data_IF_585051479828
#
_entry.id   IF_585051479828
#
_cell.length_a   1.000
_cell.length_b   1.000
_cell.length_c   1.000
_cell.angle_alpha   90.00
_cell.angle_beta   90.00
_cell.angle_gamma   90.00
#
_symmetry.space_group_name_H-M   'P 1'
#
loop_
_entity.id
_entity.type
_entity.pdbx_description
1 polymer ?
#
# COMPACT_ATOMS: atom_id res chain seq x y z
N UNK A 1 3.17 -8.49 -30.83
CA UNK A 1 1.91 -7.64 -29.88
C UNK A 1 2.04 -8.72 -28.39
N UNK A 2 2.18 -9.92 -28.26
CA UNK A 2 2.03 -11.21 -27.46
C UNK A 2 2.97 -11.33 -26.33
N UNK A 3 3.83 -10.63 -26.36
CA UNK A 3 5.03 -10.76 -25.74
C UNK A 3 4.89 -9.33 -24.15
N UNK A 4 4.29 -8.26 -24.50
CA UNK A 4 4.31 -7.76 -23.71
C UNK A 4 3.87 -7.57 -22.63
N UNK A 5 4.82 -7.92 -21.10
CA UNK A 5 3.89 -7.96 -20.04
C UNK A 5 3.40 -6.98 -19.54
N UNK A 6 2.28 -6.71 -18.90
CA UNK A 6 1.68 -4.98 -18.34
C UNK A 6 2.66 -4.84 -17.63
N UNK A 7 3.26 -3.17 -16.87
CA UNK A 7 3.73 -3.38 -16.22
C UNK A 7 3.28 -3.72 -14.51
N UNK A 8 3.95 -4.57 -13.57
CA UNK A 8 3.26 -4.49 -12.36
C UNK A 8 2.96 -3.38 -11.98
N UNK A 9 1.85 -2.42 -11.14
CA UNK A 9 1.18 -1.29 -10.66
C UNK A 9 0.99 -0.32 -11.70
N UNK A 10 0.70 -0.40 -12.95
CA UNK A 10 -0.02 0.06 -13.73
C UNK A 10 -1.46 1.05 -13.29
N UNK A 11 -2.26 0.39 -12.97
CA UNK A 11 -3.41 0.47 -12.75
C UNK A 11 -3.28 1.59 -11.54
N UNK A 12 -2.83 1.39 -10.41
CA UNK A 12 -2.16 2.17 -9.19
C UNK A 12 -1.61 3.64 -10.10
N UNK A 13 -0.69 3.70 -10.76
CA UNK A 13 0.27 4.67 -11.30
C UNK A 13 -0.78 5.56 -11.64
N UNK A 14 -1.37 4.68 -12.79
CA UNK A 14 -2.58 5.87 -13.65
C UNK A 14 -3.33 6.11 -12.81
N UNK A 15 -4.11 5.98 -11.60
CA UNK A 15 -5.25 6.28 -10.60
C UNK A 15 -4.70 7.81 -10.12
N UNK A 16 -3.42 7.25 -9.68
CA UNK A 16 -2.80 8.27 -8.76
C UNK A 16 -2.47 9.33 -9.68
N UNK A 17 -2.11 9.59 -10.95
CA UNK A 17 -1.97 10.83 -12.11
C UNK A 17 -3.09 11.05 -12.13
N UNK A 18 -4.51 10.32 -12.23
CA UNK A 18 -5.43 10.98 -12.42
C UNK A 18 -6.05 11.94 -11.01
N UNK A 19 -6.00 11.70 -9.99
CA UNK A 19 -6.45 11.67 -8.76
C UNK A 19 -5.87 13.16 -9.19
N UNK A 20 -4.20 13.23 -9.36
CA UNK A 20 -3.66 14.47 -9.48
C UNK A 20 -4.21 15.65 -10.32
N UNK A 21 -4.22 15.01 -11.40
CA UNK A 21 -5.07 16.25 -12.28
C UNK A 21 -6.29 16.47 -12.02
N UNK A 22 -7.49 15.75 -12.01
CA UNK A 22 -8.41 15.97 -11.03
C UNK A 22 -8.52 17.05 -9.48
N UNK A 23 -7.74 17.13 -8.99
CA UNK A 23 -7.15 17.61 -7.65
C UNK A 23 -6.24 18.98 -8.06
N UNK A 24 -6.19 19.14 -9.41
CA UNK A 24 -5.72 20.68 -9.88
C UNK A 24 -6.75 21.06 -10.94
N UNK A 25 -7.35 20.46 -11.53
CA UNK A 25 -8.75 20.69 -12.34
C UNK A 25 -9.57 21.42 -11.23
N UNK A 26 -10.03 20.87 -10.36
CA UNK A 26 -10.86 21.42 -8.85
C UNK A 26 -9.96 22.51 -7.73
N UNK A 27 -9.19 22.84 -8.84
CA UNK A 27 -8.32 24.16 -7.64
C UNK A 27 -8.45 24.03 -6.62
N UNK A 28 -8.18 22.59 -5.86
CA UNK A 28 -7.92 21.89 -4.60
C UNK A 28 -6.24 22.20 -4.47
N UNK A 29 -5.33 21.62 -5.19
CA UNK A 29 -4.30 22.29 -5.14
C UNK A 29 -3.37 22.74 -6.59
N UNK A 30 -2.47 23.28 -5.97
CA UNK A 30 -1.39 24.39 -7.09
C UNK A 30 -0.73 22.93 -7.75
N UNK A 31 -0.51 23.70 -9.28
CA UNK A 31 0.48 22.56 -10.03
C UNK A 31 1.18 23.15 -9.82
N UNK A 32 2.00 21.72 -9.81
CA UNK A 32 3.63 21.40 -9.39
C UNK A 32 4.19 22.09 -10.85
N UNK A 33 5.17 23.16 -10.59
CA UNK A 33 5.67 23.75 -11.29
C UNK A 33 7.28 22.58 -11.93
N UNK A 34 8.10 22.10 -10.92
CA UNK A 34 8.97 21.47 -11.50
C UNK A 34 8.66 20.01 -11.63
N UNK A 35 8.68 19.16 -13.04
CA UNK A 35 8.83 18.03 -12.93
C UNK A 35 9.30 17.02 -12.16
N UNK A 36 10.51 17.61 -11.76
CA UNK A 36 10.82 16.52 -10.65
C UNK A 36 10.33 16.60 -9.68
N UNK A 37 9.48 17.41 -8.81
CA UNK A 37 9.11 17.30 -8.01
C UNK A 37 7.86 16.24 -7.98
N UNK A 38 6.85 16.57 -9.11
CA UNK A 38 5.93 15.49 -9.84
C UNK A 38 6.32 13.89 -10.19
N UNK A 39 7.77 13.97 -10.79
CA UNK A 39 8.09 12.27 -10.66
C UNK A 39 8.34 11.65 -9.07
N UNK A 40 9.04 12.63 -8.22
CA UNK A 40 9.18 12.25 -6.81
C UNK A 40 8.38 11.83 -6.23
N UNK A 41 6.77 12.10 -6.45
CA UNK A 41 5.39 11.96 -6.27
C UNK A 41 4.92 10.61 -6.63
N UNK A 42 5.16 10.59 -7.97
CA UNK A 42 4.85 9.19 -8.62
C UNK A 42 5.45 7.79 -8.59
N UNK A 43 7.19 7.67 -8.21
CA UNK A 43 7.45 6.97 -8.21
C UNK A 43 8.27 6.85 -6.39
N UNK A 44 7.70 7.41 -5.31
CA UNK A 44 7.49 7.04 -4.40
C UNK A 44 7.32 5.95 -4.13
N UNK A 45 8.57 5.32 -3.62
CA UNK A 45 8.24 3.65 -3.43
C UNK A 45 7.43 3.40 -2.57
N UNK A 46 7.24 3.43 -1.24
CA UNK A 46 6.27 2.97 -0.55
C UNK A 46 4.74 3.36 -1.12
N UNK A 47 4.84 3.81 -2.19
CA UNK A 47 2.94 3.97 -3.12
C UNK A 47 3.06 2.90 -4.12
N UNK A 48 4.47 2.67 -4.82
CA UNK A 48 4.26 1.90 -6.06
C UNK A 48 3.52 0.82 -6.23
N UNK A 49 3.72 -0.57 -5.44
CA UNK A 49 2.67 -1.57 -6.06
C UNK A 49 1.27 -1.93 -5.17
N UNK A 50 1.43 -1.96 -3.86
CA UNK A 50 0.73 -2.16 -3.14
C UNK A 50 0.23 -1.02 -1.82
N UNK A 51 0.87 0.16 -2.17
CA UNK A 51 0.99 1.25 -1.19
C UNK A 51 -0.48 1.67 -0.87
N UNK A 52 -0.25 2.65 0.50
CA UNK A 52 -2.00 3.52 0.69
C UNK A 52 -2.10 4.50 -0.49
N UNK A 53 -2.92 4.16 -1.11
CA UNK A 53 -3.24 6.10 -2.11
C UNK A 53 -3.09 7.01 -1.46
N UNK A 54 -2.27 7.83 -1.22
CA UNK A 54 -2.38 8.77 -0.61
C UNK A 54 -2.23 10.21 -1.47
N UNK A 55 -3.00 10.95 -1.75
CA UNK A 55 -3.83 11.81 -2.79
C UNK A 55 -2.71 12.87 -2.06
N UNK A 56 -2.10 13.65 -3.53
CA UNK A 56 -1.49 14.78 -3.94
C UNK A 56 -1.46 15.97 -2.53
N UNK A 57 -2.74 15.96 -2.40
CA UNK A 57 -2.88 17.23 -1.02
C UNK A 57 -2.33 17.20 0.06
N UNK A 58 -2.05 15.87 0.25
CA UNK A 58 -2.12 15.36 1.94
C UNK A 58 -0.37 15.34 1.73
N UNK A 59 0.35 15.25 1.08
CA UNK A 59 1.83 15.38 0.80
C UNK A 59 2.54 16.36 0.53
N UNK A 60 1.86 17.13 -0.43
CA UNK A 60 2.44 18.62 -1.05
C UNK A 60 3.06 19.35 -0.30
N UNK A 61 2.60 19.84 1.34
CA UNK A 61 2.99 20.52 2.21
C UNK A 61 4.89 19.91 2.61
N UNK A 62 4.22 18.28 2.75
CA UNK A 62 6.04 18.08 2.68
C UNK A 62 6.71 17.63 1.95
N UNK A 63 6.70 17.20 0.64
CA UNK A 63 7.14 17.52 -0.14
C UNK A 63 8.31 18.82 -0.74
N UNK A 64 7.54 19.85 0.10
CA UNK A 64 7.71 21.25 -0.17
C UNK A 64 8.61 21.68 0.79
N UNK A 65 8.30 21.49 2.01
CA UNK A 65 8.73 21.87 3.04
C UNK A 65 9.33 21.24 4.26
N UNK A 66 10.36 20.12 3.91
CA UNK A 66 11.12 19.14 4.75
C UNK A 66 11.95 19.20 5.73
N UNK A 67 11.83 20.62 6.64
CA UNK A 67 12.75 21.22 7.82
C UNK A 67 11.59 21.10 9.28
N UNK A 68 11.01 20.31 9.37
CA UNK A 68 9.63 20.36 10.66
C UNK A 68 9.68 19.70 11.64
N UNK A 69 10.63 18.41 11.54
CA UNK A 69 10.18 17.74 12.71
C UNK A 69 10.91 16.61 12.47
N UNK A 70 12.28 16.99 13.06
CA UNK A 70 13.38 15.78 13.71
C UNK A 70 13.08 15.56 15.03
N UNK A 71 11.99 14.86 15.66
CA UNK A 71 11.57 14.13 16.80
C UNK A 71 11.37 12.75 16.85
N UNK A 72 12.43 12.47 17.95
CA UNK A 72 12.97 11.75 18.35
C UNK A 72 11.13 10.35 18.50
N UNK A 73 10.64 11.20 19.04
CA UNK A 73 9.38 10.74 19.15
C UNK A 73 8.36 9.97 18.06
N UNK A 74 8.88 10.63 17.66
CA UNK A 74 8.01 11.08 15.94
C UNK A 74 8.68 9.13 15.43
N UNK A 75 10.03 9.54 15.34
CA UNK A 75 10.67 8.26 14.60
C UNK A 75 10.64 6.74 15.60
N UNK A 76 10.39 6.71 16.63
CA UNK A 76 9.79 5.73 17.52
C UNK A 76 8.65 5.04 17.46
N UNK A 77 7.22 6.18 17.00
CA UNK A 77 6.00 5.73 16.66
C UNK A 77 6.00 5.39 15.52
N UNK A 78 7.16 5.59 14.33
CA UNK A 78 7.83 5.21 13.44
C UNK A 78 7.51 3.54 13.07
N UNK A 79 8.90 3.01 13.68
CA UNK A 79 9.70 2.09 14.20
C UNK A 79 8.36 1.29 14.64
N UNK A 80 7.37 1.53 15.94
CA UNK A 80 6.56 0.51 16.14
C UNK A 80 5.76 0.44 15.18
N UNK A 81 4.96 0.96 14.56
CA UNK A 81 4.37 1.09 13.20
C UNK A 81 4.61 0.36 12.08
N UNK A 82 5.72 0.32 12.43
CA UNK A 82 6.58 -0.43 11.15
C UNK A 82 6.74 -2.10 11.61
N UNK A 83 7.02 -2.06 13.06
CA UNK A 83 6.78 -3.67 13.83
C UNK A 83 4.90 -4.55 13.68
N UNK A 84 4.16 -3.61 14.00
CA UNK A 84 2.44 -3.80 13.68
C UNK A 84 2.49 -4.36 12.62
N UNK A 85 2.89 -3.69 11.34
CA UNK A 85 2.53 -4.07 10.22
C UNK A 85 3.72 -5.18 9.82
N UNK A 86 4.57 -5.29 10.01
CA UNK A 86 5.44 -6.62 10.26
C UNK A 86 4.59 -7.42 10.94
N UNK A 87 4.38 -7.82 12.04
CA UNK A 87 3.78 -8.60 12.61
C UNK A 87 2.01 -9.34 12.35
N UNK A 88 1.63 -8.31 11.47
CA UNK A 88 0.10 -8.21 10.82
C UNK A 88 0.29 -9.59 9.39
N UNK A 89 1.61 -8.90 8.57
CA UNK A 89 1.54 -10.38 7.98
C UNK A 89 2.64 -11.11 7.79
N UNK A 90 3.31 -11.56 8.65
CA UNK A 90 4.16 -12.44 9.30
C UNK A 90 3.37 -13.34 9.93
N UNK A 91 2.86 -13.22 11.06
CA UNK A 91 1.78 -13.71 12.09
C UNK A 91 0.25 -14.20 11.52
N UNK A 92 -0.12 -13.18 10.63
CA UNK A 92 -1.34 -13.57 10.29
C UNK A 92 -1.73 -13.91 9.27
N UNK A 93 -1.17 -12.91 8.21
CA UNK A 93 -1.88 -13.11 6.87
C UNK A 93 -1.03 -14.16 6.15
N UNK A 94 0.78 -14.44 6.55
CA UNK A 94 1.16 -15.54 5.82
C UNK A 94 0.66 -16.96 6.13
N UNK A 95 -0.16 -17.09 7.61
CA UNK A 95 -0.33 -17.78 8.62
C UNK A 95 -1.89 -18.56 7.69
N UNK A 96 -2.68 -17.91 7.52
CA UNK A 96 -3.93 -17.36 6.76
C UNK A 96 -4.09 -17.96 5.27
N UNK A 97 -2.54 -17.64 4.50
CA UNK A 97 -2.12 -18.02 3.11
C UNK A 97 -2.14 -19.71 2.95
N UNK A 98 -1.34 -19.98 3.37
CA UNK A 98 -1.26 -21.96 4.09
C UNK A 98 -2.56 -21.98 4.41
N UNK A 99 -3.39 -22.02 5.26
CA UNK A 99 -4.84 -22.57 4.68
C UNK A 99 -5.34 -22.05 3.98
N UNK A 100 -5.48 -20.95 2.93
CA UNK A 100 -5.87 -21.14 1.99
C UNK A 100 -5.54 -21.91 0.43
N UNK A 101 -4.50 -22.13 0.51
CA UNK A 101 -3.52 -22.56 -0.23
C UNK A 101 -3.73 -24.06 -0.09
N UNK A 102 -4.04 -24.57 0.85
CA UNK A 102 -4.37 -25.99 1.47
C UNK A 102 -5.87 -26.21 0.83
N UNK A 103 -6.83 -25.64 1.46
CA UNK A 103 -8.34 -25.42 1.05
C UNK A 103 -8.06 -25.39 -0.18
N UNK A 104 -7.65 -24.22 -1.27
CA UNK A 104 -8.08 -24.19 -2.49
C UNK A 104 -7.36 -24.87 -3.89
N UNK A 105 -6.16 -26.43 -2.99
CA UNK A 105 -6.12 -27.48 -3.63
C UNK A 105 -6.53 -28.44 -3.72
N UNK A 106 -7.73 -28.35 -3.10
CA UNK A 106 -8.43 -29.70 -2.52
C UNK A 106 -9.24 -30.08 -3.83
N UNK A 107 -9.36 -31.53 -4.41
CA UNK A 107 -9.99 -31.73 -5.48
C UNK A 107 -11.29 -32.02 -4.97
N UNK A 108 -12.19 -31.06 -6.15
CA UNK A 108 -13.96 -30.86 -6.39
C UNK A 108 -14.58 -32.30 -5.22
N UNK A 109 -14.22 -33.59 -5.21
CA UNK A 109 -14.97 -33.78 -4.59
C UNK A 109 -15.03 -33.68 -2.66
N UNK A 110 -13.72 -33.69 -2.69
CA UNK A 110 -13.71 -32.98 -0.96
C UNK A 110 -14.01 -31.69 -0.50
N UNK A 111 -14.18 -31.07 -1.47
CA UNK A 111 -14.86 -29.73 -1.39
C UNK A 111 -16.46 -29.50 -0.42
N UNK A 112 -16.39 -29.19 0.78
CA UNK A 112 -17.87 -29.38 1.09
C UNK A 112 -18.05 -28.04 1.38
N UNK A 113 -19.48 -27.58 1.30
CA UNK A 113 -19.80 -26.62 1.39
C UNK A 113 -19.23 -25.21 2.60
N UNK A 114 -18.90 -26.24 3.81
CA UNK A 114 -18.48 -25.31 5.23
C UNK A 114 -17.16 -25.72 5.02
N UNK A 115 -16.27 -26.30 3.99
CA UNK A 115 -14.71 -25.83 3.92
C UNK A 115 -14.53 -24.50 2.69
N UNK A 116 -15.24 -24.90 1.92
CA UNK A 116 -15.26 -23.53 0.77
C UNK A 116 -15.68 -22.40 1.28
N UNK A 117 -16.85 -22.11 2.41
CA UNK A 117 -16.95 -21.05 3.12
C UNK A 117 -15.36 -20.58 4.03
N UNK A 118 -14.87 -22.01 4.63
CA UNK A 118 -13.93 -21.49 5.26
C UNK A 118 -12.86 -20.74 5.08
N UNK A 119 -12.58 -21.04 3.37
CA UNK A 119 -11.30 -20.54 2.42
C UNK A 119 -11.83 -19.50 2.28
N UNK A 120 -12.95 -18.93 1.74
CA UNK A 120 -13.40 -17.56 1.30
C UNK A 120 -13.05 -16.97 2.36
N UNK A 121 -13.55 -16.92 3.90
CA UNK A 121 -13.40 -16.25 4.91
C UNK A 121 -12.20 -15.85 4.98
N UNK A 122 -10.84 -17.11 4.91
CA UNK A 122 -10.02 -17.06 5.52
C UNK A 122 -8.79 -16.29 4.45
N UNK A 123 -9.92 -16.07 3.20
CA UNK A 123 -8.64 -15.48 1.65
C UNK A 123 -9.18 -13.85 2.20
N UNK A 124 -10.32 -13.79 2.48
CA UNK A 124 -10.60 -12.29 2.80
C UNK A 124 -9.69 -11.85 3.63
N UNK A 125 -9.35 -12.64 4.56
CA UNK A 125 -8.43 -12.09 6.19
C UNK A 125 -7.16 -12.14 5.46
N UNK A 126 -6.99 -13.06 5.03
CA UNK A 126 -4.99 -12.69 4.04
C UNK A 126 -5.17 -11.70 3.73
N UNK A 127 -6.12 -11.62 2.80
CA UNK A 127 -6.14 -9.91 1.68
C UNK A 127 -6.15 -8.88 2.54
N UNK A 128 -7.09 -8.99 3.42
CA UNK A 128 -7.31 -7.96 5.12
C UNK A 128 -5.71 -7.40 5.69
N UNK A 129 -5.19 -7.90 5.95
CA UNK A 129 -4.07 -8.54 6.49
C UNK A 129 -3.28 -8.24 6.25
N UNK A 130 -2.49 -8.53 4.91
CA UNK A 130 -1.85 -8.55 3.84
C UNK A 130 -1.65 -7.01 3.53
N UNK A 131 -2.52 -5.99 2.93
CA UNK A 131 -2.49 -5.18 2.50
C UNK A 131 -2.69 -3.90 3.61
N UNK A 132 -3.06 -4.54 4.84
CA UNK A 132 -3.13 -3.37 6.30
C UNK A 132 -1.93 -3.53 6.59
N UNK A 133 -0.78 -4.84 6.78
CA UNK A 133 0.28 -4.41 7.21
C UNK A 133 1.12 -4.32 6.05
N UNK A 134 1.35 -4.00 4.88
CA UNK A 134 1.97 -3.39 4.46
C UNK A 134 2.05 -1.73 4.09
N UNK A 135 0.42 -1.12 4.35
CA UNK A 135 0.15 0.13 4.67
C UNK A 135 0.90 0.50 6.27
N UNK A 136 0.86 -0.36 6.85
CA UNK A 136 1.45 0.44 8.04
C UNK A 136 3.17 0.37 8.55
N UNK A 137 3.50 -0.75 7.47
CA UNK A 137 5.15 -0.83 7.21
C UNK A 137 5.45 0.29 6.50
N UNK A 138 4.54 1.15 5.39
CA UNK A 138 5.25 2.16 4.79
C UNK A 138 4.77 3.28 5.37
N UNK A 139 3.83 3.76 5.93
CA UNK A 139 3.28 4.57 7.08
C UNK A 139 4.61 4.50 8.11
N UNK A 140 5.23 3.73 8.72
CA UNK A 140 6.03 3.78 9.73
C UNK A 140 7.34 3.45 9.14
N UNK A 141 7.80 3.18 7.44
CA UNK A 141 9.04 4.06 7.20
C UNK A 141 9.43 5.79 6.95
N UNK A 142 7.80 5.69 6.46
CA UNK A 142 8.15 6.90 5.80
C UNK A 142 7.87 8.32 7.52
N UNK A 143 7.32 7.74 8.49
CA UNK A 143 7.50 8.32 9.49
C UNK A 143 9.13 8.52 10.24
N UNK A 144 9.83 7.16 9.99
CA UNK A 144 11.52 7.22 9.94
C UNK A 144 12.63 8.08 9.42
N UNK A 145 11.72 8.27 8.21
CA UNK A 145 12.79 8.90 6.99
C UNK A 145 12.31 10.51 6.82
N UNK A 146 11.26 10.74 7.78
CA UNK A 146 10.26 12.40 7.98
C UNK A 146 10.00 12.65 5.95
N UNK A 147 9.68 11.44 5.57
CA UNK A 147 8.57 11.58 4.13
C UNK A 147 7.31 12.17 4.65
#
# INVERSE_FOLDING_TARGET
>A
WQNILLPIGVSFITFQKLSYVIDCYREKVKPLNRLRDYMVYILLFPQLIAGPIVRFNEVASQLINRSSQDNIDYKVSGFFRFIIGLSKKVLIANVLGGVVEEIFALPSHELNTGVAWIGIIAYSLQIYFDFSGYSDMAIGLAKIKEY
#
